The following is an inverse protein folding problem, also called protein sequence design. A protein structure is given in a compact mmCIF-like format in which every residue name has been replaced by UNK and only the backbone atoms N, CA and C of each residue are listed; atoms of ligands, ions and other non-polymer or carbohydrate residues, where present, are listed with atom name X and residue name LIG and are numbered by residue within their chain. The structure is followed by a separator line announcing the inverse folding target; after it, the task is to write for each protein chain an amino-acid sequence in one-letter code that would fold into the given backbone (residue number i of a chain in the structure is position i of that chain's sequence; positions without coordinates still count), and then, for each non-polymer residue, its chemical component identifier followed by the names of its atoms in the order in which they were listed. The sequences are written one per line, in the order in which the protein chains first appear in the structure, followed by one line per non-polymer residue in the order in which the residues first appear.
data_IF_288345486550
#
_entry.id   IF_288345486550
#
_cell.length_a   1.000
_cell.length_b   1.000
_cell.length_c   1.000
_cell.angle_alpha   90.00
_cell.angle_beta   90.00
_cell.angle_gamma   90.00
#
_symmetry.space_group_name_H-M   'P 1'
#
loop_
_entity.id
_entity.type
_entity.pdbx_description
1 polymer ?
#
# COMPACT_ATOMS: atom_id res chain seq x y z
N UNK A 1 18.88 -2.31 17.11
CA UNK A 1 17.77 -3.10 16.42
C UNK A 1 16.58 -2.46 16.12
N UNK A 2 16.01 -2.19 14.52
CA UNK A 2 15.26 -1.67 13.93
C UNK A 2 13.65 -2.63 14.36
N UNK A 3 12.16 -2.36 14.30
CA UNK A 3 11.68 -2.76 14.62
C UNK A 3 10.42 -2.61 13.21
N UNK A 4 9.46 -3.39 13.16
CA UNK A 4 8.12 -3.25 12.22
C UNK A 4 7.91 -1.82 11.87
N UNK A 5 7.80 -1.08 12.91
CA UNK A 5 7.10 0.44 13.30
C UNK A 5 8.38 1.43 12.19
N UNK A 6 9.72 1.27 12.09
CA UNK A 6 10.45 1.56 11.74
C UNK A 6 9.99 1.55 10.32
N UNK A 7 9.79 0.11 9.50
CA UNK A 7 9.57 0.14 8.57
C UNK A 7 8.24 1.09 7.71
N UNK A 8 7.32 1.11 8.86
CA UNK A 8 5.96 1.54 8.70
C UNK A 8 6.34 3.16 8.15
N UNK A 9 6.96 4.02 9.08
CA UNK A 9 7.73 5.05 9.38
C UNK A 9 8.38 5.50 7.92
N UNK A 10 9.57 4.41 7.78
CA UNK A 10 9.74 4.78 6.44
C UNK A 10 9.02 4.85 5.23
N UNK A 11 8.24 3.77 5.04
CA UNK A 11 6.82 4.07 3.97
C UNK A 11 5.96 5.04 4.25
N UNK A 12 5.83 5.57 4.94
CA UNK A 12 4.58 6.38 5.25
C UNK A 12 5.32 7.55 5.03
N UNK A 13 6.35 8.22 5.51
CA UNK A 13 7.30 9.69 4.71
C UNK A 13 7.46 9.53 3.40
N UNK A 14 8.17 8.39 3.20
CA UNK A 14 8.04 8.20 1.46
C UNK A 14 6.80 8.57 0.44
N UNK A 15 5.48 8.31 1.19
CA UNK A 15 4.42 8.49 0.22
C UNK A 15 4.16 9.76 0.68
N UNK A 16 4.28 10.93 1.95
CA UNK A 16 3.94 12.10 1.86
C UNK A 16 4.24 12.96 1.36
N UNK A 17 3.82 14.33 0.34
CA UNK A 17 3.82 14.84 -0.64
C UNK A 17 4.31 14.49 -1.72
N UNK A 18 3.93 13.45 -2.24
CA UNK A 18 4.00 12.41 -3.25
C UNK A 18 2.57 12.52 -4.68
N UNK A 19 2.94 12.24 -5.47
CA UNK A 19 1.82 12.52 -6.86
C UNK A 19 1.09 11.97 -6.34
N UNK A 20 0.75 10.65 -5.52
CA UNK A 20 0.09 9.27 -4.83
C UNK A 20 -0.82 9.90 -4.01
N UNK A 21 0.12 10.70 -2.85
CA UNK A 21 -0.98 11.16 -1.96
C UNK A 21 -1.98 11.92 -2.55
N UNK A 22 -1.40 13.13 -3.15
CA UNK A 22 -2.58 13.90 -3.89
C UNK A 22 -3.51 13.65 -4.29
N UNK A 23 -3.53 12.02 -5.24
CA UNK A 23 -4.10 11.52 -5.88
C UNK A 23 -5.34 11.21 -5.42
N UNK A 24 -5.13 10.44 -4.11
CA UNK A 24 -6.25 9.68 -3.20
C UNK A 24 -6.86 10.43 -2.42
N UNK A 25 -8.30 10.11 -2.44
CA UNK A 25 -9.49 11.29 -2.09
C UNK A 25 -9.47 10.55 -0.24
N UNK A 26 -8.56 9.75 0.34
CA UNK A 26 -8.94 9.47 1.61
C UNK A 26 -7.04 9.80 2.35
N UNK A 27 -6.29 8.88 2.68
CA UNK A 27 -5.05 9.21 3.88
C UNK A 27 -4.72 7.92 3.77
N UNK A 28 -3.30 8.16 4.17
CA UNK A 28 -2.16 7.14 3.95
C UNK A 28 -2.21 6.89 5.35
N UNK A 29 -2.39 5.18 6.14
CA UNK A 29 -2.52 4.75 7.27
C UNK A 29 -1.16 3.85 7.70
N UNK A 30 -0.61 3.69 8.98
CA UNK A 30 0.20 2.34 9.70
C UNK A 30 -0.89 1.45 10.26
N UNK A 31 -0.91 -0.03 9.96
CA UNK A 31 -1.85 -0.24 10.47
C UNK A 31 -3.35 -0.30 10.08
N UNK A 32 -4.47 0.24 10.72
CA UNK A 32 -5.31 0.18 11.00
C UNK A 32 -5.66 1.34 9.76
N UNK A 33 -6.61 0.71 8.56
CA UNK A 33 -7.68 1.31 7.94
C UNK A 33 -8.69 2.42 8.88
N UNK A 34 -9.31 3.26 8.75
CA UNK A 34 -10.33 3.60 9.54
C UNK A 34 -11.65 3.12 9.17
N UNK A 35 -12.35 2.75 10.30
CA UNK A 35 -13.94 2.04 10.02
C UNK A 35 -14.66 3.19 9.76
N UNK A 36 -15.13 1.76 8.19
CA UNK A 36 -16.39 2.88 7.37
C UNK A 36 -15.43 4.08 6.78
N UNK A 37 -14.60 3.91 6.08
CA UNK A 37 -13.96 4.91 5.12
C UNK A 37 -14.94 4.76 4.25
N UNK A 38 -15.10 5.63 3.43
CA UNK A 38 -15.60 5.80 1.69
C UNK A 38 -14.65 5.76 1.00
N UNK A 39 -13.69 6.43 1.29
CA UNK A 39 -12.30 7.27 0.22
C UNK A 39 -10.85 6.18 0.16
N UNK A 40 -10.98 6.45 -1.12
CA UNK A 40 -9.37 5.78 -0.98
C UNK A 40 -8.24 5.94 -0.24
N UNK A 41 -7.67 4.90 -0.19
CA UNK A 41 -6.59 5.15 1.15
C UNK A 41 -5.02 3.88 0.93
N UNK A 42 -4.64 4.50 1.51
CA UNK A 42 -3.47 3.29 1.04
C UNK A 42 -2.95 3.01 2.93
N UNK A 43 -2.75 2.13 3.08
CA UNK A 43 -2.54 1.15 4.39
C UNK A 43 -1.03 0.65 4.55
N UNK A 44 -0.17 0.58 5.38
CA UNK A 44 0.90 0.17 5.27
C UNK A 44 0.91 -0.73 6.35
N UNK A 45 1.19 -1.91 5.98
CA UNK A 45 1.05 -3.46 6.92
C UNK A 45 2.49 -3.84 7.09
N UNK A 46 3.43 -3.48 8.26
CA UNK A 46 4.76 -3.94 8.44
C UNK A 46 4.28 -5.50 8.89
N UNK A 47 5.13 -6.74 8.02
CA UNK A 47 4.71 -8.61 8.43
C UNK A 47 5.61 -9.10 9.08
N UNK A 48 7.05 -8.90 8.79
CA UNK A 48 8.03 -9.29 9.69
C UNK A 48 8.74 -8.67 9.67
N UNK A 49 10.15 -8.65 10.54
CA UNK A 49 11.06 -8.34 10.51
C UNK A 49 12.61 -9.26 11.69
N UNK A 50 13.06 -9.45 10.73
CA UNK A 50 14.16 -11.06 11.45
C UNK A 50 15.76 -10.58 10.96
N UNK A 51 16.32 -10.98 11.93
CA UNK A 51 18.08 -10.55 11.99
C UNK A 51 18.44 -10.02 12.79
N UNK A 52 19.52 -9.80 13.22
CA UNK A 52 20.58 -9.04 14.05
C UNK A 52 21.12 -7.89 13.63
N UNK A 53 22.53 -7.97 13.29
CA UNK A 53 23.40 -6.93 12.25
C UNK A 53 23.11 -6.43 11.13
N UNK A 54 22.31 -7.24 10.69
CA UNK A 54 21.76 -7.23 8.96
C UNK A 54 20.52 -7.78 9.36
N UNK A 55 19.27 -7.06 9.01
CA UNK A 55 17.60 -7.27 9.79
C UNK A 55 16.94 -6.81 8.07
N UNK A 56 16.44 -8.05 7.79
CA UNK A 56 15.35 -8.57 6.75
C UNK A 56 14.49 -8.47 7.15
N UNK A 57 13.55 -7.60 6.28
CA UNK A 57 12.13 -7.09 6.86
C UNK A 57 10.88 -7.22 5.24
N UNK A 58 9.39 -7.33 5.60
CA UNK A 58 8.74 -7.31 4.77
C UNK A 58 7.51 -6.65 5.41
N UNK A 59 7.46 -5.72 4.65
CA UNK A 59 6.16 -4.63 4.45
C UNK A 59 5.06 -5.02 3.54
N UNK A 60 4.23 -4.14 3.75
CA UNK A 60 2.59 -4.02 2.45
C UNK A 60 2.54 -2.89 2.33
N UNK A 61 2.25 -2.29 1.41
CA UNK A 61 1.40 -0.85 1.21
C UNK A 61 -0.02 -1.44 0.16
N UNK A 62 -0.72 -1.37 0.87
CA UNK A 62 -2.52 -1.82 0.06
C UNK A 62 -3.08 -0.49 -0.15
N UNK A 63 -3.29 -0.19 -1.36
CA UNK A 63 -4.22 0.98 -1.86
C UNK A 63 -5.38 0.35 -2.38
N UNK A 64 -6.45 1.02 -1.31
CA UNK A 64 -7.92 0.70 -1.38
C UNK A 64 -8.51 1.86 -2.47
N UNK A 65 -9.64 0.97 -2.99
CA UNK A 65 -10.05 2.13 -4.32
C UNK A 65 -11.97 1.18 -3.95
N UNK A 66 -12.74 2.42 -3.81
CA UNK A 66 -14.48 1.69 -3.88
C UNK A 66 -14.79 1.65 -4.92
N UNK A 67 -15.88 0.51 -5.04
CA UNK A 67 -16.09 -0.04 -6.39
C UNK A 67 -17.28 0.71 -6.91
N UNK A 68 -17.02 0.80 -8.30
CA UNK A 68 -18.39 1.76 -9.00
C UNK A 68 -19.53 0.50 -8.87
N UNK A 69 -20.34 1.59 -9.03
CA UNK A 69 -22.11 0.85 -9.31
C UNK A 69 -21.91 0.61 -10.88
N UNK A 70 -22.36 -0.43 -11.60
CA UNK A 70 -22.48 -0.52 -12.51
C UNK A 70 -24.28 -1.57 -12.80
N UNK A 71 -24.85 -1.36 -14.29
CA UNK A 71 -26.43 -1.82 -14.01
C UNK A 71 -26.20 -3.21 -15.20
N UNK A 72 -25.99 -4.47 -14.89
CA UNK A 72 -26.24 -5.56 -15.44
C UNK A 72 -27.03 -6.25 -15.55
N UNK A 73 -27.57 -6.37 -16.57
CA UNK A 73 -28.69 -7.37 -17.00
C UNK A 73 -29.82 -6.90 -16.12
N UNK A 74 -29.94 -5.54 -15.87
CA UNK A 74 -30.82 -4.31 -15.07
C UNK A 74 -30.95 -4.29 -13.91
N UNK A 75 -30.26 -5.28 -13.45
CA UNK A 75 -29.63 -5.26 -11.83
C UNK A 75 -28.79 -4.30 -11.34
N UNK A 76 -28.50 -3.51 -10.53
CA UNK A 76 -27.94 -2.46 -9.79
C UNK A 76 -26.92 -3.52 -9.37
N UNK A 77 -25.46 -3.78 -9.55
CA UNK A 77 -24.43 -4.12 -9.23
C UNK A 77 -23.11 -3.57 -8.60
N UNK A 78 -21.88 -3.65 -7.78
CA UNK A 78 -20.76 -2.78 -7.63
C UNK A 78 -19.59 -4.24 -8.25
N UNK A 79 -18.98 -3.03 -9.18
CA UNK A 79 -17.53 -3.69 -9.21
C UNK A 79 -16.18 -3.10 -9.19
N UNK A 80 -15.29 -4.01 -9.63
CA UNK A 80 -13.97 -3.34 -9.17
C UNK A 80 -13.75 -2.13 -10.28
N UNK A 81 -13.33 -0.99 -9.82
CA UNK A 81 -13.09 0.40 -10.51
C UNK A 81 -11.21 -0.26 -10.92
N UNK A 82 -10.90 -0.94 -12.01
CA UNK A 82 -9.49 -1.15 -12.28
C UNK A 82 -9.32 -0.08 -12.83
N UNK A 83 -9.57 1.33 -13.45
CA UNK A 83 -9.16 2.29 -14.24
C UNK A 83 -8.45 2.76 -12.87
N UNK A 84 -9.38 3.09 -12.12
CA UNK A 84 -8.91 3.51 -10.69
C UNK A 84 -7.54 2.80 -9.99
N UNK A 85 -7.48 1.57 -9.36
CA UNK A 85 -6.70 1.10 -9.46
C UNK A 85 -5.72 1.11 -9.88
N UNK A 86 -5.35 0.41 -11.31
CA UNK A 86 -4.03 0.99 -12.11
C UNK A 86 -3.71 2.51 -11.92
N UNK A 87 -4.53 3.31 -12.46
CA UNK A 87 -3.92 5.14 -12.06
C UNK A 87 -2.99 4.97 -10.52
N UNK A 88 -3.39 4.78 -9.23
CA UNK A 88 -3.02 4.61 -8.43
C UNK A 88 -1.87 3.74 -7.82
N UNK A 89 -2.03 2.43 -8.75
CA UNK A 89 -0.59 1.11 -8.90
C UNK A 89 0.75 2.15 -9.47
N UNK A 90 -0.07 2.81 -11.11
CA UNK A 90 1.32 3.31 -11.29
C UNK A 90 1.46 4.65 -10.94
N UNK A 91 0.74 5.19 -10.07
CA UNK A 91 1.00 6.30 -9.32
C UNK A 91 2.57 5.77 -8.13
N UNK A 92 1.87 4.04 -7.47
CA UNK A 92 2.98 4.16 -6.90
C UNK A 92 4.01 3.55 -6.85
N UNK A 93 4.17 2.80 -7.90
CA UNK A 93 5.38 2.30 -8.54
C UNK A 93 6.82 3.13 -8.50
N UNK A 94 6.46 4.15 -8.55
CA UNK A 94 8.62 5.12 -8.80
C UNK A 94 8.47 5.56 -7.61
N UNK A 95 7.52 5.78 -6.64
CA UNK A 95 7.84 6.30 -5.32
C UNK A 95 8.00 5.12 -4.53
N UNK A 96 7.68 3.62 -4.76
CA UNK A 96 7.81 2.96 -3.85
C UNK A 96 8.98 1.71 -4.43
N UNK A 97 9.53 1.84 -5.83
CA UNK A 97 10.54 1.17 -6.37
C UNK A 97 11.52 0.32 -5.71
N UNK A 98 12.02 1.34 -5.38
CA UNK A 98 13.13 1.17 -4.18
C UNK A 98 13.60 2.63 -3.70
N UNK A 99 14.91 2.02 -2.60
CA UNK A 99 15.49 3.09 -2.27
C UNK A 99 16.59 2.68 -1.39
N UNK A 100 17.60 3.36 -1.61
CA UNK A 100 19.19 2.86 -0.74
C UNK A 100 19.67 4.24 0.13
N UNK A 101 20.12 3.76 1.35
CA UNK A 101 20.83 4.97 2.19
C UNK A 101 22.30 3.94 2.91
N UNK A 102 22.49 4.79 3.86
CA UNK A 102 23.52 4.13 4.42
C UNK A 102 23.11 3.63 5.10
N UNK A 103 21.75 3.15 5.66
CA UNK A 103 20.85 2.76 6.86
C UNK A 103 20.17 1.05 6.41
N UNK A 104 19.77 1.86 5.27
CA UNK A 104 18.75 0.33 5.00
C UNK A 104 18.55 0.80 3.26
N UNK A 105 17.93 -0.34 2.85
CA UNK A 105 17.66 -0.68 1.68
C UNK A 105 15.58 -1.04 1.55
N UNK A 106 15.16 -0.45 0.77
CA UNK A 106 13.98 -1.65 0.51
C UNK A 106 14.20 -1.56 -1.36
N UNK A 107 13.16 -2.60 -1.58
CA UNK A 107 12.53 -2.76 -3.01
C UNK A 107 11.38 -3.12 -3.31
N UNK A 108 10.63 -3.04 -4.46
CA UNK A 108 9.38 -3.02 -4.59
C UNK A 108 9.22 -4.66 -5.15
N UNK A 109 8.99 -5.53 -4.62
CA UNK A 109 9.22 -7.04 -5.14
C UNK A 109 8.00 -7.88 -5.69
N UNK A 110 6.85 -7.62 -5.26
CA UNK A 110 5.54 -7.94 -5.59
C UNK A 110 4.22 -6.47 -6.49
N UNK A 111 3.29 -6.72 -7.32
CA UNK A 111 2.71 -6.13 -7.60
C UNK A 111 0.99 -6.44 -7.38
N UNK A 112 0.68 -7.31 -6.19
CA UNK A 112 -0.79 -8.49 -6.00
C UNK A 112 -1.61 -7.91 -7.52
N UNK A 113 -2.36 -8.59 -7.98
CA UNK A 113 -3.97 -8.67 -8.21
C UNK A 113 -5.04 -7.62 -7.45
N UNK A 114 -5.61 -7.25 -7.77
CA UNK A 114 -6.86 -7.00 -7.41
C UNK A 114 -7.66 -7.55 -6.32
N UNK A 115 -7.56 -6.91 -4.96
CA UNK A 115 -8.46 -8.44 -3.74
C UNK A 115 -9.82 -7.90 -3.87
N UNK A 116 -10.77 -8.13 -3.66
CA UNK A 116 -12.05 -8.43 -3.54
C UNK A 116 -12.38 -7.79 -2.12
N UNK A 117 -13.06 -6.60 -1.18
CA UNK A 117 -13.67 -6.63 -0.19
C UNK A 117 -15.15 -6.51 -0.12
N UNK A 118 -15.64 -7.76 -0.25
CA UNK A 118 -17.37 -7.59 -0.97
C UNK A 118 -18.48 -6.99 0.07
N UNK A 119 -17.73 -6.97 1.50
CA UNK A 119 -18.68 -6.49 2.63
C UNK A 119 -18.84 -5.11 2.40
N UNK A 120 -17.65 -4.41 2.07
CA UNK A 120 -17.71 -2.80 2.12
C UNK A 120 -17.35 -2.39 0.53
N UNK A 121 -17.93 -3.55 0.02
CA UNK A 121 -17.74 -3.15 -2.02
C UNK A 121 -16.84 -1.85 -2.37
N UNK A 122 -14.69 -2.65 -1.85
CA UNK A 122 -13.99 -1.98 -2.49
C UNK A 122 -12.95 -3.36 -3.16
N UNK A 123 -12.29 -2.67 -3.64
CA UNK A 123 -10.66 -3.90 -3.91
C UNK A 123 -9.57 -3.03 -4.02
N UNK A 124 -8.65 -3.68 -2.94
CA UNK A 124 -7.07 -3.09 -3.09
C UNK A 124 -6.69 -3.96 -3.92
N UNK A 125 -5.42 -3.28 -4.17
CA UNK A 125 -3.77 -3.91 -4.57
C UNK A 125 -2.83 -3.86 -3.43
N UNK A 126 -2.39 -5.13 -3.17
CA UNK A 126 -0.94 -5.10 -2.70
C UNK A 126 0.02 -4.81 -3.12
N UNK A 127 1.11 -4.23 -2.92
CA UNK A 127 2.12 -3.50 -2.89
C UNK A 127 3.34 -3.97 -1.80
N UNK A 128 3.86 -4.88 -2.02
CA UNK A 128 5.11 -6.30 -1.21
C UNK A 128 6.07 -5.66 -1.04
N UNK A 129 6.82 -5.06 -0.25
CA UNK A 129 8.29 -4.04 -0.33
C UNK A 129 8.87 -4.71 0.62
N UNK A 130 10.03 -5.45 0.30
CA UNK A 130 11.30 -6.02 0.77
C UNK A 130 12.44 -4.70 1.52
N UNK A 131 12.72 -5.10 3.04
CA UNK A 131 14.15 -4.35 3.39
C UNK A 131 14.78 -5.10 3.69
N UNK A 132 16.08 -4.11 4.13
CA UNK A 132 17.30 -4.57 4.66
C UNK A 132 17.65 -3.22 5.28
N UNK A 133 17.47 -3.64 6.53
CA UNK A 133 18.66 -2.81 7.28
C UNK A 133 19.86 -3.13 7.38
N UNK A 134 20.74 -1.89 7.36
CA UNK A 134 22.51 -2.07 7.77
C UNK A 134 22.79 -1.95 9.05
N UNK A 135 24.34 -3.00 9.45
CA UNK A 135 24.41 -2.17 10.56
C UNK A 135 24.70 -0.64 11.06
N UNK A 136 24.64 -0.23 11.87
CA UNK A 136 25.09 0.98 12.56
C UNK A 136 26.67 1.25 12.89
#
# INVERSE_FOLDING_TARGET
MKSPDDMANILYQQLQGTTLKAAITGDVYKGDRPDNSTKEDVVINPLSLTGNEFQYGTANANLYVPDIGVKLKGKDQTVANYARLKLLTDLALPILKDRYTDSYKFELVTIGNPVALPDIKYHYVNLRIDFMFFPS
#
